data_IF_131652608877
#
_entry.id   IF_131652608877
#
_cell.length_a   1.000
_cell.length_b   1.000
_cell.length_c   1.000
_cell.angle_alpha   90.00
_cell.angle_beta   90.00
_cell.angle_gamma   90.00
#
_symmetry.space_group_name_H-M   'P 1'
#
loop_
_entity.id
_entity.type
_entity.pdbx_description
1 polymer ?
#
# COMPACT_ATOMS: atom_id res chain seq x y z
N UNK A 1 -33.69 -33.47 -30.61
CA UNK A 1 -32.45 -34.19 -31.32
C UNK A 1 -31.86 -34.09 -30.11
N UNK A 2 -31.10 -34.93 -30.42
CA UNK A 2 -29.75 -35.02 -29.16
C UNK A 2 -28.63 -34.24 -30.13
N UNK A 3 -28.14 -33.40 -29.16
CA UNK A 3 -26.55 -32.43 -29.69
C UNK A 3 -25.53 -33.56 -29.63
N UNK A 4 -24.88 -33.16 -31.01
CA UNK A 4 -23.85 -33.88 -31.57
C UNK A 4 -22.45 -32.94 -30.68
N UNK A 5 -22.47 -32.82 -29.67
CA UNK A 5 -21.14 -31.99 -28.81
C UNK A 5 -20.25 -33.07 -28.23
N UNK A 6 -19.27 -33.31 -28.36
CA UNK A 6 -17.82 -33.94 -27.71
C UNK A 6 -18.07 -34.13 -26.09
N UNK A 7 -18.39 -34.87 -25.30
CA UNK A 7 -18.36 -35.22 -24.25
C UNK A 7 -17.03 -34.54 -23.30
N UNK A 8 -17.45 -33.44 -22.35
CA UNK A 8 -16.46 -32.64 -21.46
C UNK A 8 -15.73 -33.98 -20.51
N UNK A 9 -14.47 -33.61 -20.90
CA UNK A 9 -13.67 -34.93 -20.10
C UNK A 9 -13.86 -34.84 -18.69
N UNK A 10 -13.96 -33.48 -17.56
CA UNK A 10 -14.68 -33.68 -16.85
C UNK A 10 -15.74 -33.95 -16.16
N UNK A 11 -17.06 -34.02 -16.82
CA UNK A 11 -18.78 -34.60 -16.75
C UNK A 11 -19.06 -33.52 -15.34
N UNK A 12 -19.41 -33.94 -14.72
CA UNK A 12 -20.13 -32.78 -13.49
C UNK A 12 -18.46 -32.23 -12.75
N UNK A 13 -17.68 -32.70 -12.86
CA UNK A 13 -16.73 -31.92 -11.69
C UNK A 13 -15.76 -31.06 -13.05
N UNK A 14 -16.87 -30.21 -13.99
CA UNK A 14 -15.81 -29.40 -15.10
C UNK A 14 -16.42 -28.23 -14.05
N UNK A 15 -14.86 -27.34 -14.10
CA UNK A 15 -15.30 -26.10 -13.26
C UNK A 15 -15.14 -24.57 -14.55
N UNK A 16 -15.00 -25.23 -15.64
CA UNK A 16 -15.64 -24.04 -16.75
C UNK A 16 -17.01 -23.84 -17.11
N UNK A 17 -17.37 -23.01 -16.69
CA UNK A 17 -18.91 -22.70 -17.68
C UNK A 17 -18.90 -21.34 -18.16
N UNK A 18 -18.08 -21.46 -18.76
CA UNK A 18 -17.66 -20.08 -19.74
C UNK A 18 -19.20 -20.42 -21.51
N UNK A 19 -19.35 -19.17 -21.55
CA UNK A 19 -20.74 -19.94 -22.68
C UNK A 19 -19.48 -20.51 -24.00
N UNK A 20 -18.32 -20.02 -24.51
CA UNK A 20 -18.60 -20.89 -25.26
C UNK A 20 -17.96 -22.37 -25.22
N UNK A 21 -16.99 -22.80 -24.60
CA UNK A 21 -16.88 -24.32 -23.31
C UNK A 21 -18.27 -25.15 -23.68
N UNK A 22 -19.43 -24.44 -23.24
CA UNK A 22 -20.51 -25.01 -23.45
C UNK A 22 -20.87 -25.23 -24.68
N UNK A 23 -20.87 -24.27 -25.39
CA UNK A 23 -21.36 -24.64 -27.29
C UNK A 23 -20.00 -26.25 -27.82
N UNK A 24 -19.25 -26.05 -27.25
CA UNK A 24 -17.96 -27.34 -27.79
C UNK A 24 -18.57 -28.89 -27.00
N UNK A 25 -18.33 -28.54 -26.11
CA UNK A 25 -18.88 -30.01 -24.51
C UNK A 25 -20.08 -30.04 -24.56
N UNK A 26 -20.38 -31.17 -23.92
CA UNK A 26 -21.46 -31.90 -23.81
C UNK A 26 -21.43 -32.10 -22.21
N UNK A 27 -22.33 -31.65 -21.40
CA UNK A 27 -22.18 -32.23 -20.14
C UNK A 27 -23.40 -32.91 -19.63
N UNK A 28 -23.65 -33.89 -18.80
CA UNK A 28 -24.82 -35.03 -18.34
C UNK A 28 -25.37 -33.51 -17.75
N UNK A 29 -26.59 -33.12 -17.44
CA UNK A 29 -27.44 -32.81 -16.75
C UNK A 29 -27.57 -33.40 -15.31
N UNK A 30 -27.19 -32.88 -14.07
CA UNK A 30 -27.42 -33.23 -12.78
C UNK A 30 -29.12 -33.56 -12.55
N UNK A 31 -29.51 -34.78 -12.21
CA UNK A 31 -30.96 -34.80 -11.67
C UNK A 31 -31.22 -33.93 -10.54
N UNK A 32 -32.04 -32.36 -11.17
CA UNK A 32 -32.26 -31.82 -10.09
C UNK A 32 -32.60 -30.24 -10.65
N UNK A 33 -32.18 -30.12 -11.37
CA UNK A 33 -31.98 -28.40 -12.29
C UNK A 33 -33.23 -28.35 -13.35
N UNK A 34 -34.36 -27.78 -13.42
CA UNK A 34 -35.29 -27.63 -14.14
C UNK A 34 -34.96 -26.20 -14.96
N UNK A 35 -35.36 -26.13 -16.40
CA UNK A 35 -34.84 -25.20 -17.28
C UNK A 35 -35.86 -24.07 -17.13
N UNK A 36 -35.63 -22.78 -16.26
CA UNK A 36 -35.90 -21.57 -16.54
C UNK A 36 -35.39 -20.75 -17.25
N UNK A 37 -35.94 -20.74 -18.39
CA UNK A 37 -35.85 -19.62 -19.74
C UNK A 37 -36.64 -18.50 -19.81
N UNK A 38 -35.76 -17.70 -18.73
CA UNK A 38 -36.36 -15.98 -19.08
C UNK A 38 -35.66 -15.01 -18.69
N UNK A 39 -34.83 -14.51 -19.89
CA UNK A 39 -34.21 -13.13 -19.45
C UNK A 39 -35.29 -11.83 -19.76
N UNK A 40 -34.69 -11.07 -17.89
CA UNK A 40 -35.23 -9.59 -17.60
C UNK A 40 -34.29 -8.78 -17.27
N UNK A 41 -33.84 -8.15 -18.00
CA UNK A 41 -33.21 -7.01 -16.96
C UNK A 41 -33.09 -7.18 -15.47
N UNK A 42 -31.29 -6.80 -15.11
CA UNK A 42 -31.33 -6.59 -13.48
C UNK A 42 -31.98 -5.55 -13.19
N UNK A 43 -33.13 -5.66 -12.34
CA UNK A 43 -33.54 -4.43 -11.39
C UNK A 43 -32.51 -4.29 -10.39
N UNK A 44 -32.15 -3.17 -9.79
CA UNK A 44 -31.87 -2.40 -9.14
C UNK A 44 -31.98 -2.94 -8.17
N UNK A 45 -30.21 -3.29 -7.48
CA UNK A 45 -30.08 -3.86 -5.96
C UNK A 45 -30.59 -2.51 -4.86
N UNK A 46 -31.90 -2.92 -4.05
CA UNK A 46 -31.79 -1.91 -2.91
C UNK A 46 -30.87 -2.41 -2.03
N UNK A 47 -30.49 -0.81 -1.47
CA UNK A 47 -29.57 -0.43 -0.99
C UNK A 47 -29.74 -1.54 0.84
N UNK A 48 -29.06 -2.61 1.32
CA UNK A 48 -28.72 -3.58 2.26
C UNK A 48 -27.83 -2.42 3.34
N UNK A 49 -28.33 -1.95 4.11
CA UNK A 49 -27.24 -1.30 5.27
C UNK A 49 -26.73 -2.51 5.78
N UNK A 50 -24.92 -2.12 5.02
CA UNK A 50 -23.83 -2.79 5.58
C UNK A 50 -23.67 -2.57 6.99
N UNK A 51 -23.98 -3.51 8.09
CA UNK A 51 -23.74 -3.20 9.28
C UNK A 51 -22.21 -2.99 9.11
N UNK A 52 -21.45 -1.94 9.69
CA UNK A 52 -20.02 -1.66 9.51
C UNK A 52 -19.55 -2.60 10.36
N UNK A 53 -18.66 -3.06 9.44
CA UNK A 53 -17.66 -4.27 10.04
C UNK A 53 -15.90 -3.49 10.74
N UNK A 54 -15.91 -3.42 11.66
CA UNK A 54 -14.64 -2.79 12.59
C UNK A 54 -13.51 -2.54 11.73
N UNK A 55 -13.45 -1.74 10.95
CA UNK A 55 -12.13 -1.39 10.10
C UNK A 55 -10.61 -1.16 10.99
N UNK A 56 -9.16 -1.11 10.64
CA UNK A 56 -8.67 -0.98 11.10
C UNK A 56 -8.47 0.91 11.81
N UNK A 57 -8.90 1.29 10.92
CA UNK A 57 -9.26 3.18 11.58
C UNK A 57 -10.03 2.97 12.64
N UNK A 58 -11.28 2.29 12.73
CA UNK A 58 -12.22 1.88 14.21
C UNK A 58 -11.86 1.82 15.36
N UNK A 59 -10.07 1.05 15.25
CA UNK A 59 -9.28 0.90 16.48
C UNK A 59 -8.49 2.26 16.59
N UNK A 60 -7.57 3.07 15.37
CA UNK A 60 -6.68 3.96 15.68
C UNK A 60 -7.65 5.24 15.80
N UNK A 61 -8.88 5.62 15.62
CA UNK A 61 -9.56 6.65 15.57
C UNK A 61 -9.96 6.60 17.25
N UNK A 62 -10.40 6.05 18.25
CA UNK A 62 -10.93 5.85 19.29
C UNK A 62 -10.65 6.42 20.35
N UNK A 63 -9.30 6.19 19.93
CA UNK A 63 -8.21 7.09 20.83
C UNK A 63 -8.00 8.46 21.36
N UNK A 64 -8.55 9.00 19.58
CA UNK A 64 -8.52 10.56 19.61
C UNK A 64 -9.66 11.33 20.46
N UNK A 65 -10.19 10.94 21.24
CA UNK A 65 -11.17 11.23 22.05
C UNK A 65 -11.33 11.35 23.23
N UNK A 66 -9.67 10.84 23.90
CA UNK A 66 -9.75 10.63 25.34
C UNK A 66 -8.16 11.35 25.31
N UNK A 67 -8.16 12.72 25.45
CA UNK A 67 -7.02 13.66 26.35
C UNK A 67 -7.49 14.98 26.13
N UNK A 68 -8.22 15.67 27.09
CA UNK A 68 -8.53 17.10 27.15
C UNK A 68 -8.58 17.75 28.87
N UNK A 69 -7.44 18.54 29.26
CA UNK A 69 -7.66 19.07 30.59
C UNK A 69 -6.81 18.03 31.62
N UNK A 70 -5.80 18.71 32.21
CA UNK A 70 -5.41 19.81 32.61
C UNK A 70 -3.49 19.97 33.06
N UNK A 71 -3.20 21.33 32.98
CA UNK A 71 -1.78 21.70 33.61
C UNK A 71 -0.80 20.91 33.75
N UNK A 72 0.32 22.02 33.96
CA UNK A 72 1.81 21.94 34.36
C UNK A 72 1.61 22.48 35.97
N UNK A 73 2.65 22.45 36.84
CA UNK A 73 4.12 22.23 36.64
C UNK A 73 5.03 22.41 37.95
N UNK A 74 6.30 21.99 38.30
CA UNK A 74 7.82 22.66 37.22
C UNK A 74 8.47 21.29 37.82
N UNK A 75 9.98 21.94 37.72
CA UNK A 75 11.21 20.95 37.43
C UNK A 75 11.85 21.40 38.87
N UNK A 76 12.41 20.05 39.00
CA UNK A 76 14.10 20.14 39.45
C UNK A 76 15.08 19.30 39.40
N UNK A 77 16.34 20.01 38.59
CA UNK A 77 17.40 19.44 38.54
C UNK A 77 18.23 17.97 39.32
N UNK A 78 18.83 17.31 38.70
CA UNK A 78 20.11 17.28 38.84
C UNK A 78 21.15 16.53 38.53
N UNK A 79 22.07 16.48 38.02
CA UNK A 79 23.66 16.42 37.12
C UNK A 79 24.19 15.54 37.81
N UNK A 80 24.70 14.37 36.75
CA UNK A 80 25.68 14.14 36.82
C UNK A 80 26.49 13.14 35.51
N UNK A 81 27.85 13.25 35.39
CA UNK A 81 28.64 12.81 34.27
C UNK A 81 29.41 11.78 34.68
N UNK A 82 29.53 10.73 33.66
CA UNK A 82 31.05 10.09 33.68
C UNK A 82 31.03 9.55 31.66
N UNK A 83 32.32 9.47 31.73
CA UNK A 83 32.66 9.39 30.58
C UNK A 83 32.51 8.04 29.62
N UNK A 84 33.73 8.11 28.48
CA UNK A 84 33.60 7.15 27.22
C UNK A 84 34.70 5.80 27.59
N UNK A 85 34.37 4.79 26.73
CA UNK A 85 35.13 3.74 25.73
C UNK A 85 34.49 3.02 25.43
N UNK A 86 34.24 2.75 24.45
CA UNK A 86 35.46 2.50 23.63
C UNK A 86 36.03 1.13 23.01
N UNK A 87 36.35 0.70 21.91
CA UNK A 87 36.17 -0.75 21.05
C UNK A 87 34.98 -1.65 20.69
N UNK A 88 34.65 -2.25 19.67
CA UNK A 88 35.41 -2.40 18.69
C UNK A 88 35.50 -3.70 18.49
N UNK A 89 34.73 -4.76 17.89
CA UNK A 89 35.90 -6.02 16.94
C UNK A 89 34.80 -6.65 15.98
N UNK A 90 35.50 -7.19 14.85
CA UNK A 90 35.47 -7.45 13.86
C UNK A 90 33.98 -8.48 13.36
N UNK A 91 33.68 -8.70 12.26
CA UNK A 91 32.77 -9.91 11.59
C UNK A 91 33.58 -10.99 11.15
N UNK A 92 32.52 -12.29 11.44
CA UNK A 92 32.86 -12.98 10.17
C UNK A 92 31.57 -13.67 9.55
N UNK A 93 32.29 -13.60 8.25
CA UNK A 93 31.26 -14.71 7.46
C UNK A 93 31.27 -16.05 7.44
N UNK A 94 30.03 -16.90 7.70
CA UNK A 94 30.37 -18.12 6.09
C UNK A 94 28.75 -18.49 6.28
N UNK A 95 28.74 -19.03 4.25
CA UNK A 95 27.84 -19.23 4.42
C UNK A 95 26.95 -20.55 3.66
N UNK A 96 25.89 -20.79 4.01
CA UNK A 96 25.31 -21.56 3.71
C UNK A 96 24.40 -21.95 2.86
N UNK A 97 24.49 -23.17 2.11
CA UNK A 97 23.68 -23.58 0.08
C UNK A 97 22.87 -24.49 0.61
N UNK A 98 22.20 -24.56 -0.36
CA UNK A 98 20.56 -25.08 0.01
C UNK A 98 20.69 -27.07 -0.38
N UNK A 99 19.93 -27.49 0.41
CA UNK A 99 18.73 -28.90 0.06
C UNK A 99 17.45 -28.78 0.38
N UNK A 100 16.96 -28.58 -0.57
CA UNK A 100 15.40 -29.79 -0.21
C UNK A 100 14.86 -30.31 0.59
N UNK A 101 13.75 -30.17 0.60
CA UNK A 101 12.49 -30.43 0.37
C UNK A 101 11.60 -31.47 1.69
N UNK A 102 10.82 -31.43 2.01
CA UNK A 102 9.35 -31.58 2.25
C UNK A 102 8.22 -30.86 2.68
N UNK A 103 7.27 -30.78 2.09
CA UNK A 103 6.31 -30.25 2.98
C UNK A 103 5.54 -31.01 3.62
N UNK A 104 4.58 -30.58 4.85
CA UNK A 104 3.33 -31.12 4.88
C UNK A 104 2.08 -29.67 4.86
N UNK A 105 1.10 -30.07 5.18
CA UNK A 105 -0.39 -29.11 5.17
C UNK A 105 -1.13 -28.51 6.43
N UNK A 106 -0.95 -27.19 6.71
CA UNK A 106 -1.80 -26.38 6.91
C UNK A 106 -2.37 -26.95 8.78
N UNK A 107 -1.77 -26.22 9.33
CA UNK A 107 -2.35 -25.98 10.44
C UNK A 107 -2.00 -24.36 11.43
N UNK A 108 -3.15 -23.64 11.09
CA UNK A 108 -3.16 -22.19 12.21
C UNK A 108 -2.33 -22.38 13.00
N UNK A 109 -1.43 -21.33 14.03
CA UNK A 109 -1.39 -21.26 15.55
C UNK A 109 0.13 -21.60 15.38
N UNK A 110 1.10 -20.83 15.30
CA UNK A 110 1.83 -20.27 15.45
C UNK A 110 2.02 -19.26 16.91
N UNK A 111 2.02 -18.77 17.99
CA UNK A 111 1.70 -18.24 18.96
C UNK A 111 2.80 -16.85 18.65
N UNK A 112 2.00 -15.26 18.63
CA UNK A 112 2.98 -13.90 18.29
C UNK A 112 3.48 -14.30 19.49
N UNK A 113 4.20 -14.60 20.36
CA UNK A 113 4.42 -14.25 21.24
C UNK A 113 4.72 -12.84 21.80
N UNK A 114 4.49 -12.25 22.67
CA UNK A 114 4.32 -11.07 22.88
C UNK A 114 5.40 -10.37 22.62
N UNK A 115 6.24 -9.58 21.30
CA UNK A 115 6.97 -8.66 21.00
C UNK A 115 6.27 -7.66 21.38
N UNK A 116 7.48 -6.67 22.07
CA UNK A 116 6.68 -5.43 22.76
C UNK A 116 7.07 -4.60 21.32
N UNK A 117 6.86 -3.24 21.27
CA UNK A 117 7.01 -2.49 20.57
C UNK A 117 8.42 -1.70 20.75
N UNK A 118 8.99 -1.65 20.02
CA UNK A 118 10.27 -0.88 20.19
C UNK A 118 10.36 0.30 20.15
N UNK A 119 11.12 0.67 20.85
CA UNK A 119 11.37 2.06 21.32
C UNK A 119 12.23 2.89 20.25
N UNK A 120 12.66 2.50 19.24
CA UNK A 120 13.49 2.78 18.07
C UNK A 120 12.58 3.04 17.18
N UNK A 121 12.08 4.22 16.40
CA UNK A 121 10.80 4.25 15.56
C UNK A 121 11.05 3.53 14.24
N UNK A 122 12.08 3.68 13.73
CA UNK A 122 12.68 2.86 12.36
C UNK A 122 12.21 1.08 12.59
N UNK A 123 12.90 1.01 13.99
CA UNK A 123 12.81 -0.51 13.87
C UNK A 123 11.29 -1.11 14.32
N UNK A 124 10.46 -0.02 15.37
CA UNK A 124 8.92 -0.30 15.30
C UNK A 124 8.00 -0.18 14.14
N UNK A 125 8.58 0.83 12.83
CA UNK A 125 8.23 0.31 11.49
C UNK A 125 8.47 -0.61 10.69
N UNK A 126 9.31 -1.13 10.84
CA UNK A 126 10.10 -2.13 10.32
C UNK A 126 9.40 -3.74 10.99
N UNK A 127 9.31 -3.88 11.51
CA UNK A 127 8.33 -4.94 12.70
C UNK A 127 6.89 -4.83 12.15
N UNK A 128 6.77 -4.42 12.57
CA UNK A 128 4.89 -3.86 12.01
C UNK A 128 4.25 -4.17 10.00
N UNK A 129 5.50 -3.40 9.74
CA UNK A 129 4.85 -3.55 8.06
C UNK A 129 6.34 -4.42 7.65
N UNK A 130 6.99 -5.06 7.62
CA UNK A 130 8.08 -5.83 7.52
C UNK A 130 8.68 -5.07 6.36
N UNK A 131 8.81 -4.08 6.32
CA UNK A 131 9.91 -3.16 5.33
C UNK A 131 10.69 -2.18 6.01
N UNK A 132 11.81 -1.63 5.48
CA UNK A 132 12.59 -0.61 5.83
C UNK A 132 11.87 0.72 5.08
N UNK A 133 11.49 1.81 6.24
CA UNK A 133 11.06 2.78 4.84
C UNK A 133 12.17 3.80 4.63
N UNK A 134 12.09 4.34 3.41
CA UNK A 134 13.51 4.83 2.66
C UNK A 134 13.32 6.13 3.25
N UNK A 135 14.72 7.16 3.44
CA UNK A 135 15.18 8.37 4.21
C UNK A 135 13.61 9.45 3.76
N UNK A 136 13.47 9.43 2.76
CA UNK A 136 12.70 10.80 2.17
C UNK A 136 11.33 10.50 3.02
N UNK A 137 11.01 9.51 3.38
CA UNK A 137 9.86 9.49 4.55
C UNK A 137 9.67 10.14 5.77
N UNK A 138 10.76 9.81 6.42
CA UNK A 138 11.12 10.69 7.70
C UNK A 138 11.25 11.70 7.22
N UNK A 139 12.27 12.50 6.00
CA UNK A 139 12.45 13.84 5.79
C UNK A 139 11.06 14.52 5.33
N UNK A 140 9.96 13.71 5.16
CA UNK A 140 9.10 14.63 4.73
C UNK A 140 7.59 14.26 6.43
N UNK A 141 8.42 13.74 7.36
CA UNK A 141 7.57 13.93 8.09
C UNK A 141 7.71 14.74 9.26
N UNK A 142 9.25 15.29 9.28
CA UNK A 142 9.89 16.56 9.18
C UNK A 142 9.49 18.13 8.50
N UNK A 143 9.14 17.26 6.95
CA UNK A 143 8.29 18.73 7.22
C UNK A 143 6.84 18.68 7.15
N UNK A 144 6.25 18.22 7.19
CA UNK A 144 4.88 17.82 7.79
C UNK A 144 4.61 18.59 8.78
N UNK A 145 5.91 18.28 9.91
CA UNK A 145 6.01 18.73 11.46
C UNK A 145 6.29 20.22 10.91
N UNK A 146 6.90 21.06 10.39
CA UNK A 146 6.90 22.28 10.30
C UNK A 146 5.86 22.63 9.88
N UNK A 147 5.08 22.59 9.15
CA UNK A 147 4.05 22.95 8.70
C UNK A 147 2.43 23.02 9.57
N UNK A 148 2.74 21.68 10.12
CA UNK A 148 1.67 21.69 11.05
C UNK A 148 2.18 20.69 12.40
N UNK A 149 2.59 21.47 13.49
CA UNK A 149 3.24 20.88 14.98
C UNK A 149 2.32 20.10 15.43
N UNK A 150 1.23 21.02 15.58
CA UNK A 150 0.00 20.07 16.28
C UNK A 150 -0.92 18.90 15.57
N UNK A 151 -0.84 18.87 14.43
CA UNK A 151 -1.15 17.56 13.81
C UNK A 151 -0.53 17.31 12.47
N UNK A 152 0.72 17.04 12.38
CA UNK A 152 1.90 16.77 11.27
C UNK A 152 0.83 15.52 10.13
N UNK A 153 0.15 15.06 10.58
CA UNK A 153 -1.01 13.82 9.49
C UNK A 153 -1.74 14.51 8.62
N UNK A 154 -2.31 15.82 9.20
CA UNK A 154 -3.08 16.78 8.73
C UNK A 154 -2.40 17.70 7.91
N UNK A 155 -1.55 18.00 7.54
CA UNK A 155 -0.34 19.16 7.43
C UNK A 155 -1.30 19.88 5.93
N UNK A 156 -1.16 18.80 4.98
CA UNK A 156 -1.34 18.87 3.66
C UNK A 156 -3.18 18.97 3.33
N UNK A 157 -3.93 18.53 4.32
CA UNK A 157 -5.20 18.22 4.12
C UNK A 157 -6.27 19.50 3.48
N UNK A 158 -5.98 20.73 4.17
CA UNK A 158 -6.22 22.04 3.63
C UNK A 158 -6.23 22.07 2.75
N UNK A 159 -5.00 22.12 1.68
CA UNK A 159 -5.11 22.39 0.13
C UNK A 159 -4.84 21.36 -0.52
N UNK A 160 -4.24 20.30 -0.57
CA UNK A 160 -3.98 19.01 -1.11
C UNK A 160 -5.13 18.16 -1.22
N UNK A 161 -6.08 18.07 -0.01
CA UNK A 161 -6.14 17.03 0.48
C UNK A 161 -6.04 15.86 1.05
N UNK A 162 -4.69 15.79 0.46
CA UNK A 162 -3.83 14.46 1.33
C UNK A 162 -3.87 14.72 3.23
N UNK A 163 -3.73 13.10 3.72
CA UNK A 163 -3.26 12.74 5.00
C UNK A 163 -2.63 12.04 4.94
N UNK A 164 -1.37 11.43 5.65
CA UNK A 164 -0.38 11.52 5.64
C UNK A 164 -1.13 10.09 6.95
N UNK A 165 -0.76 8.67 6.33
CA UNK A 165 -1.58 7.26 6.91
C UNK A 165 -0.74 6.58 7.02
N UNK A 166 -0.83 5.07 7.22
CA UNK A 166 0.05 3.32 7.05
C UNK A 166 1.23 3.95 8.33
N UNK A 167 2.45 3.68 7.43
CA UNK A 167 3.59 4.25 8.44
C UNK A 167 3.62 5.39 8.85
N UNK A 168 3.00 6.65 8.95
CA UNK A 168 2.78 7.82 9.26
C UNK A 168 2.16 7.55 10.54
N UNK A 169 1.01 6.67 10.55
CA UNK A 169 0.33 6.58 12.05
C UNK A 169 1.01 5.93 12.80
N UNK A 170 2.33 4.95 13.08
CA UNK A 170 3.56 4.67 13.61
C UNK A 170 3.88 6.45 14.32
N UNK A 171 4.74 6.86 13.62
CA UNK A 171 5.52 8.27 13.79
C UNK A 171 4.39 9.45 14.60
N UNK A 172 3.17 9.59 14.13
CA UNK A 172 1.98 10.12 14.78
C UNK A 172 1.90 9.51 16.39
N UNK A 173 1.95 8.26 16.20
CA UNK A 173 1.83 7.94 18.05
C UNK A 173 0.49 7.03 17.49
N UNK A 174 -0.49 7.16 16.48
CA UNK A 174 -1.90 6.87 16.40
C UNK A 174 -2.08 5.02 16.74
N UNK A 175 -0.99 4.24 16.92
CA UNK A 175 -0.81 3.11 17.09
C UNK A 175 -1.05 2.29 18.22
N UNK A 176 -0.65 3.00 19.15
CA UNK A 176 -0.61 3.54 20.97
C UNK A 176 -2.07 3.17 21.10
N UNK A 177 -2.39 2.11 22.47
CA UNK A 177 -3.58 2.09 22.99
C UNK A 177 -4.78 1.26 22.23
N UNK A 178 -3.48 0.93 21.08
CA UNK A 178 -5.02 -0.15 20.00
C UNK A 178 -5.20 -1.61 20.92
N UNK A 179 -6.75 -1.92 21.14
CA UNK A 179 -7.55 -3.13 21.91
C UNK A 179 -7.07 -4.25 20.67
N UNK A 180 -6.41 -5.33 21.25
CA UNK A 180 -6.70 -6.31 20.61
C UNK A 180 -7.96 -7.06 20.03
N UNK A 181 -8.80 -7.35 19.02
CA UNK A 181 -9.85 -7.77 18.71
C UNK A 181 -10.82 -8.55 19.66
N UNK A 182 -11.80 -9.01 19.26
CA UNK A 182 -12.87 -10.24 20.10
C UNK A 182 -11.67 -11.02 20.03
N UNK A 183 -10.97 -12.34 19.36
CA UNK A 183 -9.96 -13.09 19.48
C UNK A 183 -9.23 -13.13 19.88
N UNK A 184 -8.45 -12.11 20.52
CA UNK A 184 -7.11 -11.34 21.31
C UNK A 184 -5.96 -11.13 20.51
N UNK A 185 -6.47 -10.87 18.64
CA UNK A 185 -5.57 -10.95 18.13
C UNK A 185 -5.27 -9.14 17.87
N UNK A 186 -4.00 -8.91 17.68
CA UNK A 186 -3.40 -7.44 17.17
C UNK A 186 -4.00 -6.83 15.91
N UNK A 187 -4.12 -5.84 15.82
CA UNK A 187 -4.64 -5.38 14.34
C UNK A 187 -3.32 -6.18 13.13
N UNK A 188 -3.92 -6.83 12.01
CA UNK A 188 -2.84 -6.74 10.92
C UNK A 188 -2.54 -5.24 10.42
N UNK A 189 -0.94 -4.58 10.34
CA UNK A 189 -0.51 -3.57 9.80
C UNK A 189 -0.49 -3.71 8.66
N UNK A 190 -0.33 -5.03 7.61
CA UNK A 190 0.18 -5.11 6.45
C UNK A 190 -1.35 -4.94 5.38
N UNK A 191 -3.09 -4.88 6.40
CA UNK A 191 -3.68 -4.85 5.80
C UNK A 191 -4.37 -3.22 5.98
N UNK A 192 -3.30 -2.33 7.17
CA UNK A 192 -3.81 -1.10 7.17
C UNK A 192 -3.36 0.19 5.83
N UNK A 193 -5.21 0.93 5.82
CA UNK A 193 -4.42 1.90 4.59
C UNK A 193 -4.41 1.09 3.24
N UNK A 194 -4.65 -0.60 3.26
CA UNK A 194 -4.58 -1.11 1.78
C UNK A 194 -5.86 -1.04 1.34
N UNK A 195 -5.77 -0.60 -0.19
CA UNK A 195 -6.96 -0.84 -0.76
C UNK A 195 -7.40 -1.64 -1.47
N UNK A 196 -8.20 -1.70 -1.85
CA UNK A 196 -8.76 -2.80 -3.06
C UNK A 196 -7.74 -3.33 -3.87
N UNK A 197 -7.52 -2.32 -5.24
CA UNK A 197 -6.63 -2.80 -6.11
C UNK A 197 -5.04 -2.79 -5.65
N UNK A 198 -4.69 -2.70 -4.57
CA UNK A 198 -3.03 -2.27 -4.21
C UNK A 198 -2.47 -3.78 -4.00
N UNK A 199 -1.91 -4.10 -5.04
CA UNK A 199 -1.02 -5.24 -4.73
C UNK A 199 0.22 -5.38 -3.76
N UNK A 200 0.52 -6.19 -3.27
CA UNK A 200 1.40 -6.60 -1.97
C UNK A 200 2.86 -5.90 -2.22
N UNK A 201 3.08 -5.40 -3.25
CA UNK A 201 4.34 -4.24 -3.84
C UNK A 201 4.02 -2.94 -3.73
N UNK A 202 2.66 -2.44 -3.51
CA UNK A 202 2.47 -0.84 -2.82
C UNK A 202 1.45 -0.95 -1.15
N UNK A 203 2.80 -0.01 -0.74
CA UNK A 203 2.32 0.54 0.27
C UNK A 203 1.77 1.90 0.48
N UNK A 204 0.48 1.88 0.95
CA UNK A 204 0.00 3.44 0.98
C UNK A 204 0.42 3.98 2.21
N UNK A 205 0.91 5.19 1.78
CA UNK A 205 1.67 6.70 3.21
C UNK A 205 0.91 7.30 2.77
N UNK A 206 -0.15 8.37 1.84
CA UNK A 206 -0.82 9.30 1.89
C UNK A 206 -2.13 8.73 1.62
N UNK A 207 -3.44 9.22 2.21
CA UNK A 207 -4.54 9.19 1.33
C UNK A 207 -5.43 10.40 1.03
N UNK A 208 -6.23 10.39 -0.33
CA UNK A 208 -6.35 12.05 -0.34
C UNK A 208 -8.01 11.69 -0.58
N UNK A 209 -9.32 12.11 -0.98
CA UNK A 209 -10.34 12.16 -1.79
C UNK A 209 -10.80 10.82 -1.29
N UNK A 210 -11.78 10.40 -0.65
CA UNK A 210 -12.73 9.50 -0.01
C UNK A 210 -13.09 8.99 -0.94
N UNK A 211 -14.15 9.39 -1.99
CA UNK A 211 -14.74 9.08 -2.79
C UNK A 211 -14.56 8.57 -4.01
N UNK A 212 -13.41 9.20 -4.89
CA UNK A 212 -12.89 8.35 -5.98
C UNK A 212 -11.78 7.18 -4.87
N UNK A 213 -11.19 7.17 -3.57
CA UNK A 213 -10.36 6.40 -2.90
C UNK A 213 -8.79 7.29 -3.51
N UNK A 214 -8.80 7.82 -4.18
CA UNK A 214 -7.53 8.58 -4.62
C UNK A 214 -6.20 8.15 -2.99
N UNK A 215 -4.92 7.87 -3.17
CA UNK A 215 -3.77 7.34 -2.35
C UNK A 215 -2.58 7.35 -2.98
N UNK A 216 -1.69 7.62 -2.47
CA UNK A 216 -0.10 7.56 -2.73
C UNK A 216 0.38 6.07 -2.19
N UNK A 217 1.46 5.48 -2.19
CA UNK A 217 2.42 4.44 -2.34
C UNK A 217 3.46 4.43 -2.28
N UNK A 218 4.30 3.60 -1.70
CA UNK A 218 6.05 3.06 -2.34
C UNK A 218 5.41 1.79 -2.99
N UNK A 219 6.00 2.00 -4.11
CA UNK A 219 6.27 0.61 -4.57
C UNK A 219 7.29 -0.20 -4.86
N UNK A 220 7.21 -1.51 -4.50
CA UNK A 220 8.53 -2.52 -4.00
C UNK A 220 8.81 -3.34 -5.05
N UNK A 221 9.89 -3.75 -5.77
CA UNK A 221 9.92 -4.57 -6.71
C UNK A 221 9.67 -6.15 -6.03
N UNK A 222 10.93 -6.12 -4.64
CA UNK A 222 11.45 -6.91 -3.61
C UNK A 222 11.04 -6.13 -2.28
N UNK A 223 10.80 -6.89 -1.38
CA UNK A 223 10.19 -6.99 0.15
C UNK A 223 12.12 -6.07 0.65
N UNK A 224 13.12 -7.01 0.49
CA UNK A 224 13.96 -6.82 1.07
C UNK A 224 14.83 -5.25 0.38
N UNK A 225 14.46 -4.95 -0.74
CA UNK A 225 14.75 -3.48 -1.62
C UNK A 225 13.78 -2.07 -0.78
N UNK A 226 14.70 -1.19 -1.07
CA UNK A 226 14.18 -0.01 -1.21
C UNK A 226 12.91 0.74 -2.34
N UNK A 227 12.06 1.03 -2.05
CA UNK A 227 11.03 1.75 -3.13
C UNK A 227 11.51 2.32 -3.91
N UNK A 228 11.14 1.06 -5.63
CA UNK A 228 11.46 1.65 -6.83
C UNK A 228 10.70 3.05 -7.17
N UNK A 229 9.87 3.62 -6.52
CA UNK A 229 9.28 4.55 -6.73
C UNK A 229 7.97 5.04 -5.87
N UNK A 230 7.17 6.27 -5.82
CA UNK A 230 6.11 6.47 -4.98
C UNK A 230 5.07 6.52 -6.43
N UNK A 231 3.83 6.00 -6.20
CA UNK A 231 2.83 6.05 -7.19
C UNK A 231 1.43 6.45 -6.85
N UNK A 232 0.18 6.64 -7.55
CA UNK A 232 -1.09 6.95 -7.06
C UNK A 232 -1.71 6.17 -7.76
N UNK A 233 -2.56 5.80 -6.85
CA UNK A 233 -3.93 5.08 -7.75
C UNK A 233 -5.46 5.36 -7.10
N UNK A 234 -6.48 5.60 -7.66
CA UNK A 234 -7.62 5.45 -7.28
C UNK A 234 -8.84 4.39 -7.47
N UNK A 235 -8.84 3.49 -6.59
CA UNK A 235 -9.22 2.46 -6.05
C UNK A 235 -10.55 2.54 -6.44
N UNK A 236 -11.58 3.49 -5.89
CA UNK A 236 -12.97 3.62 -6.67
C UNK A 236 -13.16 3.49 -8.16
N UNK A 237 -11.91 3.70 -8.86
CA UNK A 237 -12.33 4.29 -9.87
C UNK A 237 -11.60 2.66 -11.21
N UNK A 238 -10.48 2.78 -11.26
CA UNK A 238 -9.49 1.47 -11.70
C UNK A 238 -8.49 0.99 -10.58
N UNK A 239 -7.67 0.23 -11.43
CA UNK A 239 -6.49 -0.76 -10.89
C UNK A 239 -5.44 0.30 -11.68
N UNK A 240 -5.18 0.98 -12.14
CA UNK A 240 -3.93 1.80 -12.48
C UNK A 240 -3.39 2.44 -11.84
N UNK A 241 -2.20 1.69 -11.38
CA UNK A 241 -1.06 2.48 -10.03
C UNK A 241 0.05 3.23 -11.67
N UNK A 242 -0.19 4.62 -11.34
CA UNK A 242 0.48 5.75 -11.85
C UNK A 242 1.54 6.56 -11.29
N UNK A 243 2.67 5.65 -11.45
CA UNK A 243 3.90 6.68 -10.82
C UNK A 243 4.14 8.08 -11.16
N UNK A 244 4.38 8.41 -10.00
CA UNK A 244 4.68 9.85 -9.61
C UNK A 244 6.20 10.43 -9.55
N UNK A 245 6.72 10.03 -8.79
CA UNK A 245 8.40 10.25 -8.72
C UNK A 245 9.05 9.51 -7.94
N UNK A 246 10.62 9.59 -7.94
CA UNK A 246 11.54 8.36 -7.24
C UNK A 246 11.15 8.39 -5.56
N UNK A 247 10.45 9.37 -4.70
CA UNK A 247 10.56 9.80 -3.63
C UNK A 247 8.98 10.77 -3.24
N UNK A 248 8.80 10.54 -1.89
CA UNK A 248 7.48 11.25 -1.78
C UNK A 248 7.77 13.00 -1.89
N UNK A 249 8.16 13.82 -2.15
CA UNK A 249 8.34 14.72 -2.54
C UNK A 249 7.82 14.92 -3.35
N UNK A 250 8.65 14.34 -4.57
CA UNK A 250 8.41 14.44 -6.14
C UNK A 250 6.56 14.03 -6.10
N UNK A 251 6.54 13.15 -5.81
CA UNK A 251 4.94 12.61 -5.39
C UNK A 251 4.05 13.34 -5.01
N UNK A 252 4.29 13.83 -4.63
CA UNK A 252 3.52 15.74 -3.47
C UNK A 252 3.30 16.56 -4.69
N UNK A 253 4.36 16.84 -5.06
CA UNK A 253 4.99 18.16 -6.52
C UNK A 253 4.00 17.90 -7.08
N UNK A 254 3.74 16.98 -7.54
CA UNK A 254 3.22 16.32 -8.99
C UNK A 254 1.49 16.47 -9.03
N UNK A 255 1.35 16.35 -7.74
CA UNK A 255 -0.39 16.47 -7.26
C UNK A 255 -0.67 17.72 -7.04
N UNK A 256 0.12 18.42 -6.66
CA UNK A 256 0.10 19.84 -6.58
C UNK A 256 0.11 20.67 -8.09
N UNK A 257 0.84 20.08 -8.86
CA UNK A 257 1.29 20.26 -10.00
C UNK A 257 -0.09 20.50 -10.82
N UNK A 258 -0.70 18.85 -10.56
CA UNK A 258 -1.99 18.63 -10.99
C UNK A 258 -3.16 19.17 -10.79
N UNK A 259 -3.44 19.88 -9.59
CA UNK A 259 -4.40 20.50 -8.63
C UNK A 259 -4.09 21.87 -9.09
N UNK A 260 -3.18 22.79 -9.47
CA UNK A 260 -2.83 24.00 -9.81
C UNK A 260 -3.27 23.55 -11.43
N UNK A 261 -3.34 22.56 -12.82
CA UNK A 261 -4.20 22.81 -13.58
C UNK A 261 -5.39 22.73 -13.92
N UNK A 262 -6.08 22.06 -12.33
CA UNK A 262 -7.49 21.57 -12.44
C UNK A 262 -8.67 22.59 -12.46
N UNK A 263 -9.58 22.29 -13.40
CA UNK A 263 -10.60 23.62 -13.52
C UNK A 263 -11.51 24.01 -11.91
N UNK A 264 -11.24 23.52 -11.44
CA UNK A 264 -12.31 23.45 -10.43
C UNK A 264 -11.51 24.41 -8.85
N UNK A 265 -10.08 24.84 -9.05
CA UNK A 265 -9.10 25.14 -8.45
C UNK A 265 -9.18 26.99 -8.25
N UNK A 266 -9.63 27.45 -7.41
CA UNK A 266 -9.80 28.94 -7.06
C UNK A 266 -8.50 29.66 -6.92
N UNK A 267 -8.67 30.71 -7.41
CA UNK A 267 -7.52 31.48 -6.84
C UNK A 267 -7.02 31.83 -5.24
N UNK A 268 -7.77 31.77 -4.64
CA UNK A 268 -7.30 31.34 -3.31
C UNK A 268 -6.37 30.42 -3.25
N UNK A 269 -6.93 29.15 -3.31
CA UNK A 269 -6.56 28.08 -3.53
C UNK A 269 -5.36 27.88 -4.07
N UNK A 270 -5.16 28.11 -4.88
CA UNK A 270 -4.47 28.45 -6.76
C UNK A 270 -3.24 29.26 -5.70
N UNK A 271 -3.58 30.40 -4.84
CA UNK A 271 -1.81 30.63 -3.86
C UNK A 271 -1.58 30.01 -3.00
N UNK A 272 -2.37 29.44 -2.00
CA UNK A 272 -1.75 28.69 -1.05
C UNK A 272 -1.05 27.44 -1.56
N UNK A 273 -1.59 26.84 -2.71
CA UNK A 273 -0.75 25.30 -3.53
C UNK A 273 0.77 25.90 -4.07
N UNK A 274 0.61 27.38 -4.74
CA UNK A 274 2.01 28.14 -5.24
C UNK A 274 2.76 27.74 -3.75
N UNK A 275 2.50 28.51 -2.55
CA UNK A 275 3.26 28.61 -1.31
C UNK A 275 3.94 27.31 -1.08
N UNK A 276 2.72 25.84 -0.70
CA UNK A 276 3.17 25.04 -0.62
C UNK A 276 4.66 24.66 -1.11
N UNK A 277 3.80 25.14 -2.91
CA UNK A 277 4.67 24.19 -3.72
C UNK A 277 6.36 24.73 -3.44
N UNK A 278 6.12 26.14 -3.68
CA UNK A 278 7.65 26.55 -2.54
C UNK A 278 8.22 26.35 -1.77
N UNK A 279 7.46 25.64 -0.87
CA UNK A 279 7.99 25.82 0.07
C UNK A 279 8.54 23.67 0.19
N UNK A 280 7.90 23.42 -0.30
CA UNK A 280 8.07 21.77 -0.36
C UNK A 280 9.59 21.79 -1.60
N UNK A 281 9.74 22.40 -2.46
CA UNK A 281 10.43 22.80 -3.71
C UNK A 281 12.25 23.03 -2.71
N UNK A 282 11.80 24.41 -2.20
CA UNK A 282 12.94 24.71 -1.14
C UNK A 282 13.41 23.47 -0.23
N UNK A 283 12.31 22.69 0.39
CA UNK A 283 12.90 21.52 1.47
C UNK A 283 13.87 20.47 0.37
N UNK A 284 13.17 19.99 -0.31
CA UNK A 284 13.50 18.97 -1.20
C UNK A 284 14.90 19.25 -2.23
N UNK A 285 15.16 20.83 -2.27
CA UNK A 285 16.82 21.06 -2.71
C UNK A 285 17.82 21.09 -1.78
N UNK A 286 17.27 21.89 -0.49
CA UNK A 286 17.80 21.34 0.50
C UNK A 286 18.02 19.87 0.59
N UNK A 287 17.79 18.96 0.32
CA UNK A 287 17.64 17.51 0.84
C UNK A 287 18.30 16.89 -0.38
N UNK A 288 18.65 17.67 -1.70
CA UNK A 288 19.27 17.03 -2.70
C UNK A 288 18.19 15.57 -3.36
N UNK A 289 16.97 15.93 -3.11
CA UNK A 289 15.89 15.48 -3.95
C UNK A 289 15.44 15.50 -5.07
N UNK A 290 15.75 14.87 -6.05
CA UNK A 290 14.79 15.34 -7.47
C UNK A 290 13.52 15.57 -7.55
N UNK A 291 12.24 16.73 -8.39
CA UNK A 291 10.85 16.12 -8.19
C UNK A 291 10.70 16.14 -9.80
N UNK A 292 11.45 15.31 -10.74
CA UNK A 292 10.97 14.81 -12.01
C UNK A 292 10.00 13.73 -10.95
N UNK A 293 9.22 13.93 -12.20
CA UNK A 293 8.10 12.84 -12.09
C UNK A 293 8.16 10.90 -12.44
N UNK A 294 9.39 11.14 -13.29
CA UNK A 294 10.08 9.90 -14.05
C UNK A 294 11.71 10.37 -13.85
N UNK A 295 12.59 9.86 -12.84
CA UNK A 295 13.91 9.57 -12.33
C UNK A 295 14.66 9.03 -13.30
N UNK A 296 15.61 8.76 -13.33
CA UNK A 296 17.03 7.91 -14.00
C UNK A 296 16.68 6.78 -13.27
N UNK A 297 16.81 6.28 -11.96
CA UNK A 297 16.37 5.48 -11.49
C UNK A 297 14.95 4.56 -11.87
N UNK A 298 14.04 5.09 -12.22
CA UNK A 298 12.65 4.87 -12.28
C UNK A 298 12.77 4.43 -13.87
N UNK A 299 13.76 5.06 -15.16
CA UNK A 299 13.72 4.67 -16.23
C UNK A 299 14.80 3.60 -16.75
N UNK A 300 16.06 3.39 -15.21
CA UNK A 300 16.32 2.08 -15.34
C UNK A 300 15.63 1.11 -14.54
N UNK A 301 14.97 0.50 -13.90
CA UNK A 301 13.87 0.02 -13.58
C UNK A 301 12.88 -0.33 -14.13
N UNK A 302 12.55 0.79 -15.37
CA UNK A 302 12.08 0.11 -16.66
C UNK A 302 12.59 -0.78 -17.74
N UNK A 303 13.72 -1.03 -17.48
CA UNK A 303 13.92 -1.35 -18.74
C UNK A 303 14.15 -3.17 -18.04
N UNK A 304 14.01 -3.00 -16.92
CA UNK A 304 13.62 -4.38 -16.41
C UNK A 304 12.64 -5.26 -16.19
N UNK A 305 11.83 -4.49 -16.47
CA UNK A 305 10.34 -4.35 -16.29
C UNK A 305 9.78 -5.46 -17.65
N UNK A 306 9.50 -6.66 -17.25
CA UNK A 306 9.20 -7.89 -17.67
C UNK A 306 8.05 -7.78 -18.51
N UNK A 307 6.58 -7.30 -17.81
CA UNK A 307 5.71 -7.35 -18.02
C UNK A 307 4.60 -5.89 -17.19
N UNK A 308 3.85 -5.11 -18.13
CA UNK A 308 3.17 -4.19 -17.43
C UNK A 308 1.83 -4.40 -16.63
N UNK A 309 1.66 -5.95 -16.46
CA UNK A 309 0.36 -6.54 -15.99
C UNK A 309 -0.93 -4.97 -16.31
N UNK A 310 -2.38 -5.60 -15.74
CA UNK A 310 -3.60 -4.77 -16.07
C UNK A 310 -3.11 -3.08 -15.08
N UNK A 311 -2.40 -3.31 -13.81
CA UNK A 311 -2.43 -2.29 -12.98
C UNK A 311 -1.14 -1.33 -13.74
N UNK A 312 -0.55 -1.69 -14.70
CA UNK A 312 0.22 -0.76 -15.43
C UNK A 312 1.93 -0.35 -14.75
N UNK A 313 2.09 -0.43 -13.47
CA UNK A 313 3.49 -0.02 -12.91
C UNK A 313 4.32 -1.44 -13.43
N UNK A 314 3.75 -2.34 -13.52
CA UNK A 314 4.60 -3.73 -13.83
C UNK A 314 5.85 -4.23 -13.13
N UNK A 315 6.05 -5.51 -13.38
CA UNK A 315 6.86 -6.49 -12.53
C UNK A 315 7.94 -6.32 -13.15
N UNK A 316 9.13 -6.48 -11.94
CA UNK A 316 10.62 -7.08 -12.14
C UNK A 316 10.85 -8.22 -11.71
N UNK A 317 11.42 -9.37 -12.61
CA UNK A 317 12.11 -10.71 -12.14
C UNK A 317 13.19 -11.07 -12.55
N UNK A 318 13.90 -11.63 -11.98
CA UNK A 318 15.11 -11.94 -12.10
C UNK A 318 15.07 -12.97 -13.50
N UNK A 319 15.90 -12.68 -14.54
CA UNK A 319 16.15 -13.30 -15.93
C UNK A 319 17.48 -13.32 -16.22
N UNK A 320 17.92 -14.73 -16.75
CA UNK A 320 19.72 -15.19 -16.71
C UNK A 320 19.56 -14.66 -18.36
N UNK A 321 20.99 -15.10 -18.33
CA UNK A 321 21.51 -15.13 -19.91
C UNK A 321 20.98 -16.21 -20.72
N UNK A 322 19.82 -16.93 -20.38
CA UNK A 322 19.33 -18.52 -21.04
C UNK A 322 18.09 -17.69 -21.15
N UNK A 323 17.47 -16.76 -20.66
CA UNK A 323 16.37 -16.45 -20.57
C UNK A 323 15.61 -17.04 -19.99
N UNK A 324 15.96 -17.33 -18.97
CA UNK A 324 15.24 -18.53 -17.76
C UNK A 324 15.00 -17.48 -16.38
N UNK A 325 13.46 -17.07 -16.60
CA UNK A 325 12.87 -16.44 -15.37
C UNK A 325 11.26 -15.70 -15.74
N UNK A 326 11.18 -14.81 -16.87
CA UNK A 326 9.91 -14.79 -17.34
C UNK A 326 9.50 -15.84 -18.40
N UNK A 327 8.34 -15.62 -18.78
CA UNK A 327 7.35 -16.12 -19.73
C UNK A 327 5.99 -15.34 -19.86
N UNK A 328 5.80 -15.28 -21.32
CA UNK A 328 4.72 -14.39 -21.43
C UNK A 328 3.44 -15.48 -21.66
N UNK A 329 2.53 -14.47 -21.16
CA UNK A 329 0.63 -15.58 -21.11
C UNK A 329 0.77 -15.61 -22.82
N UNK A 330 -0.37 -16.82 -23.33
CA UNK A 330 -0.47 -16.83 -24.42
C UNK A 330 -1.86 -15.55 -24.79
N UNK A 331 -2.34 -15.12 -24.37
CA UNK A 331 -3.18 -14.46 -24.82
C UNK A 331 -2.76 -12.76 -24.91
N UNK A 332 -3.45 -11.96 -25.84
CA UNK A 332 -2.30 -10.37 -25.14
C UNK A 332 -3.97 -9.73 -24.08
N UNK A 333 -3.68 -8.64 -23.34
CA UNK A 333 -4.40 -8.14 -22.86
C UNK A 333 -5.79 -7.36 -24.02
N UNK A 334 -6.86 -7.39 -23.49
CA UNK A 334 -7.82 -6.52 -24.45
C UNK A 334 -7.32 -5.15 -24.33
N UNK A 335 -7.21 -4.64 -25.33
CA UNK A 335 -7.06 -2.94 -25.14
C UNK A 335 -8.43 -2.26 -24.97
#
# INVERSE_FOLDING_TARGET
MASKLKPCKFAEKCYRKNPDHLKEYSHPKRKGEEDDKHEKPPKKLKTVESKKANTIDALFAKNVKKEATVEEKPVTNTTEESESTSESFSATDKPCSPESGKSPQGKDEEDEATVESPCDVKENIKQKFLFEMPEDFYQFWEFCKAENPAKPTDALKKDTGLQLVGPYDILAGNHTGVDRNRHGRRPNFLLHWRYYYDPPEFQTVLKGDDKTQFHLGYFRDDPCEMPAFVAANSAAVDCIITPKGDNIFAAVSAVISDKLKAKDTDCGLASRLKDLSERLNKCATKLGLSLEGKSKRMKERDKKVVCKSFHKAGIVVPVDENEVGYREVPESPGL
#
